data_IF_461824901431
#
_entry.id   IF_461824901431
#
_cell.length_a   1.000
_cell.length_b   1.000
_cell.length_c   1.000
_cell.angle_alpha   90.00
_cell.angle_beta   90.00
_cell.angle_gamma   90.00
#
_symmetry.space_group_name_H-M   'P 1'
#
loop_
_entity.id
_entity.type
_entity.pdbx_description
1 polymer ?
#
# COMPACT_ATOMS: atom_id res chain seq x y z
N UNK A 1 16.72 -4.75 0.42
CA UNK A 1 15.84 -3.80 -0.56
C UNK A 1 16.92 -3.11 -1.75
N UNK A 2 17.35 -3.61 -3.18
CA UNK A 2 17.94 -2.57 -3.83
C UNK A 2 18.52 -1.64 -3.72
N UNK A 3 17.92 -0.46 -3.07
CA UNK A 3 18.41 0.38 -2.43
C UNK A 3 19.67 0.58 -1.26
N UNK A 4 19.10 -0.11 -0.45
CA UNK A 4 19.58 -0.62 1.14
C UNK A 4 20.86 -1.21 0.52
N UNK A 5 20.78 -2.84 -0.32
CA UNK A 5 22.23 -3.66 -0.46
C UNK A 5 22.98 -2.09 -1.35
N UNK A 6 22.60 -1.64 -2.64
CA UNK A 6 23.55 -0.95 -2.95
C UNK A 6 24.34 0.36 -2.20
N UNK A 7 23.41 1.03 -1.47
CA UNK A 7 24.31 1.91 -0.46
C UNK A 7 25.54 1.14 0.66
N UNK A 8 25.00 0.40 1.19
CA UNK A 8 25.39 -0.74 1.83
C UNK A 8 26.91 -1.16 1.30
N UNK A 9 27.19 -1.19 -0.12
CA UNK A 9 28.23 -2.14 -1.06
C UNK A 9 29.11 -1.01 -1.17
N UNK A 10 28.86 0.25 -1.12
CA UNK A 10 29.69 1.45 -1.65
C UNK A 10 30.72 1.73 -0.36
N UNK A 11 31.90 1.96 -1.11
CA UNK A 11 32.94 2.07 -0.05
C UNK A 11 32.96 3.69 0.86
N UNK A 12 33.48 3.87 1.63
CA UNK A 12 33.52 4.86 2.76
C UNK A 12 34.41 6.18 1.43
N UNK A 13 33.73 7.27 1.80
CA UNK A 13 32.86 7.70 2.84
C UNK A 13 31.53 7.80 2.01
N UNK A 14 31.18 7.38 0.45
CA UNK A 14 29.62 7.24 0.31
C UNK A 14 28.99 6.20 0.99
N UNK A 15 29.60 5.08 1.77
CA UNK A 15 28.59 4.10 2.43
C UNK A 15 27.77 4.50 3.24
N UNK A 16 26.51 3.66 3.24
CA UNK A 16 25.90 3.91 4.17
C UNK A 16 25.36 2.44 4.80
N UNK A 17 25.97 2.11 5.78
CA UNK A 17 25.73 0.72 6.06
C UNK A 17 24.47 0.33 6.97
N UNK A 18 23.94 -0.61 6.88
CA UNK A 18 22.83 -1.15 7.40
C UNK A 18 23.06 -1.47 8.57
N UNK A 19 21.92 -0.98 9.69
CA UNK A 19 20.38 -0.54 9.03
C UNK A 19 20.38 0.84 8.62
N UNK A 20 20.24 0.90 7.48
CA UNK A 20 20.42 1.88 6.75
C UNK A 20 18.78 2.82 5.98
N UNK A 21 17.83 1.66 6.60
CA UNK A 21 16.55 1.80 5.65
C UNK A 21 15.89 3.39 6.37
N UNK A 22 16.18 3.78 7.70
CA UNK A 22 15.13 5.17 8.20
C UNK A 22 15.96 6.00 7.53
N UNK A 23 17.57 6.22 7.34
CA UNK A 23 17.93 7.02 6.70
C UNK A 23 17.81 7.52 5.00
N UNK A 24 18.01 6.36 4.28
CA UNK A 24 17.45 6.53 2.82
C UNK A 24 15.65 7.05 2.70
N UNK A 25 15.38 7.13 3.96
CA UNK A 25 13.68 7.29 3.95
C UNK A 25 13.56 8.84 3.93
N UNK A 26 14.57 9.36 4.73
CA UNK A 26 15.25 10.40 5.58
C UNK A 26 15.56 12.01 3.89
N UNK A 27 16.74 10.65 3.26
CA UNK A 27 17.09 11.57 2.36
C UNK A 27 16.35 11.83 1.44
N UNK A 28 14.92 11.27 1.03
CA UNK A 28 14.18 12.41 0.58
C UNK A 28 13.96 11.83 -1.16
N UNK A 29 14.40 10.79 -1.33
CA UNK A 29 14.36 10.95 -2.95
C UNK A 29 13.34 11.01 -3.69
N UNK A 30 13.36 11.39 -5.22
CA UNK A 30 12.33 11.66 -5.80
C UNK A 30 12.05 10.40 -6.59
N UNK A 31 11.13 9.84 -6.35
CA UNK A 31 10.53 8.49 -7.10
C UNK A 31 9.93 8.44 -8.71
N UNK A 32 10.25 8.20 -9.58
CA UNK A 32 9.57 7.97 -10.80
C UNK A 32 8.76 6.89 -10.99
N UNK A 33 7.47 6.63 -12.52
CA UNK A 33 6.97 5.36 -12.45
C UNK A 33 7.84 4.27 -12.02
N UNK A 34 6.99 3.33 -11.92
CA UNK A 34 7.52 1.65 -11.27
C UNK A 34 8.60 1.58 -9.93
N UNK A 35 8.52 2.72 -9.12
CA UNK A 35 9.27 2.56 -8.06
C UNK A 35 10.78 3.17 -8.45
N UNK A 36 10.90 3.60 -9.37
CA UNK A 36 12.35 3.48 -9.87
C UNK A 36 12.92 4.77 -9.18
N UNK A 37 14.26 5.10 -9.20
CA UNK A 37 14.69 6.48 -8.70
C UNK A 37 15.84 6.11 -9.48
N UNK A 38 16.55 7.68 -9.85
CA UNK A 38 17.41 8.13 -11.17
C UNK A 38 18.73 8.49 -10.36
N UNK A 39 19.39 7.51 -11.02
CA UNK A 39 21.72 7.75 -9.95
C UNK A 39 21.67 8.25 -10.05
N UNK A 40 21.14 10.18 -10.37
CA UNK A 40 21.98 11.42 -9.93
C UNK A 40 21.26 11.65 -8.72
N UNK A 41 19.93 11.45 -9.16
CA UNK A 41 19.10 11.83 -7.34
C UNK A 41 19.98 10.82 -6.18
N UNK A 42 20.81 9.65 -6.36
CA UNK A 42 21.08 8.90 -5.37
C UNK A 42 22.66 9.63 -5.16
N UNK A 43 23.65 9.52 -6.08
CA UNK A 43 24.19 10.08 -6.43
C UNK A 43 24.50 11.40 -5.42
N UNK A 44 24.12 12.58 -5.84
CA UNK A 44 23.76 13.89 -4.94
C UNK A 44 23.43 13.89 -3.86
N UNK A 45 22.29 12.89 -3.25
CA UNK A 45 22.17 13.00 -1.75
C UNK A 45 23.12 11.93 -0.96
N UNK A 46 23.84 11.37 -1.36
CA UNK A 46 24.97 10.42 -0.93
C UNK A 46 26.22 11.86 -1.20
N UNK A 47 26.47 12.62 -1.65
CA UNK A 47 27.38 13.24 -1.47
C UNK A 47 27.05 14.22 -0.60
N UNK A 48 25.78 14.94 -0.80
CA UNK A 48 25.36 16.05 0.34
C UNK A 48 25.41 15.61 1.66
N UNK A 49 25.19 14.14 1.70
CA UNK A 49 25.36 13.10 3.09
C UNK A 49 26.47 13.08 3.75
N UNK A 50 27.69 13.33 2.59
CA UNK A 50 29.01 13.20 3.29
C UNK A 50 29.73 15.14 3.23
N UNK A 51 29.41 15.47 2.50
CA UNK A 51 29.70 16.82 2.73
C UNK A 51 29.01 18.00 3.08
N UNK A 52 28.23 17.62 3.54
CA UNK A 52 26.93 19.06 4.12
C UNK A 52 26.41 19.93 3.18
N UNK A 53 25.44 20.71 3.69
CA UNK A 53 24.77 21.74 2.71
C UNK A 53 25.88 22.56 3.07
N UNK A 54 26.52 23.22 1.95
CA UNK A 54 26.82 24.36 1.16
C UNK A 54 27.20 24.67 0.11
N UNK A 55 27.11 26.26 -0.17
CA UNK A 55 27.07 26.80 -1.15
C UNK A 55 28.26 25.97 -2.15
N UNK A 56 29.14 25.30 -1.82
CA UNK A 56 29.82 25.02 -2.81
C UNK A 56 29.12 23.46 -3.36
N UNK A 57 28.68 22.67 -2.47
CA UNK A 57 28.04 21.95 -3.02
C UNK A 57 26.91 22.17 -4.13
N UNK A 58 26.02 23.07 -3.85
CA UNK A 58 25.31 24.07 -4.97
C UNK A 58 25.91 24.14 -6.26
N UNK A 59 26.84 24.66 -6.45
CA UNK A 59 27.78 24.55 -7.43
C UNK A 59 28.03 23.36 -7.96
N UNK A 60 28.52 22.58 -7.19
CA UNK A 60 28.92 20.94 -7.49
C UNK A 60 27.52 20.02 -8.25
N UNK A 61 26.37 20.35 -7.15
CA UNK A 61 25.08 20.11 -8.23
C UNK A 61 24.91 20.14 -9.90
N UNK A 62 24.82 21.67 -9.75
CA UNK A 62 25.06 22.17 -10.96
C UNK A 62 25.35 22.00 -11.57
N UNK A 63 26.77 21.91 -11.68
CA UNK A 63 27.98 20.81 -12.62
C UNK A 63 27.37 19.54 -13.24
N UNK A 64 26.82 18.50 -11.78
CA UNK A 64 26.84 17.37 -12.09
C UNK A 64 25.67 17.00 -13.15
N UNK A 65 24.59 17.89 -12.68
CA UNK A 65 23.49 17.85 -13.76
C UNK A 65 23.65 18.32 -14.93
N UNK A 66 24.73 19.57 -15.52
CA UNK A 66 24.95 19.62 -16.55
C UNK A 66 25.19 18.67 -17.44
N UNK A 67 26.50 18.35 -16.53
CA UNK A 67 27.30 17.11 -17.29
C UNK A 67 26.48 15.92 -17.89
N UNK A 68 25.22 15.43 -16.72
CA UNK A 68 24.49 14.19 -16.96
C UNK A 68 23.41 14.29 -18.04
N UNK A 69 23.28 15.82 -17.98
CA UNK A 69 21.99 15.72 -19.47
C UNK A 69 23.45 15.93 -20.99
N UNK A 70 24.29 16.39 -20.52
CA UNK A 70 25.08 16.43 -21.52
C UNK A 70 25.37 15.19 -22.24
N UNK A 71 25.36 14.17 -21.77
CA UNK A 71 25.64 12.66 -21.61
C UNK A 71 24.38 11.50 -21.73
N UNK A 72 23.19 12.21 -21.42
CA UNK A 72 22.25 11.41 -21.31
C UNK A 72 20.63 11.91 -21.75
N UNK A 73 20.80 11.56 -23.35
CA UNK A 73 19.94 12.50 -24.11
C UNK A 73 18.35 12.05 -24.21
N UNK A 74 17.73 10.85 -23.54
CA UNK A 74 16.78 10.30 -23.64
C UNK A 74 15.62 9.64 -22.57
N UNK A 75 16.45 9.87 -21.33
CA UNK A 75 15.29 9.65 -20.19
C UNK A 75 14.44 10.94 -20.17
N UNK A 76 12.90 10.79 -20.12
CA UNK A 76 12.19 11.62 -19.37
C UNK A 76 12.37 11.54 -18.13
N UNK A 77 12.64 12.54 -17.38
CA UNK A 77 12.21 12.63 -15.98
C UNK A 77 11.34 13.10 -15.26
N UNK A 78 9.97 12.63 -14.73
CA UNK A 78 9.08 12.55 -14.12
C UNK A 78 9.01 12.29 -13.00
N UNK A 79 9.47 13.08 -11.75
CA UNK A 79 8.74 12.67 -10.50
C UNK A 79 7.40 12.66 -10.13
N UNK A 80 7.00 11.44 -9.31
CA UNK A 80 5.39 11.40 -9.20
C UNK A 80 5.73 11.11 -7.40
N UNK A 81 6.68 10.48 -6.16
CA UNK A 81 6.37 10.71 -5.10
C UNK A 81 7.55 10.64 -4.75
N UNK A 82 8.19 10.77 -3.55
CA UNK A 82 9.36 10.19 -2.95
C UNK A 82 9.69 9.01 -2.17
N UNK A 83 10.91 8.94 -1.28
CA UNK A 83 10.50 7.83 -0.28
C UNK A 83 10.36 8.13 0.50
N UNK A 84 9.96 9.42 1.25
CA UNK A 84 9.53 9.83 2.39
C UNK A 84 8.45 9.46 2.02
N UNK A 85 7.53 10.38 1.42
CA UNK A 85 6.24 10.20 1.08
C UNK A 85 5.69 9.04 0.74
N UNK A 86 6.31 8.65 0.32
CA UNK A 86 6.08 6.59 0.02
C UNK A 86 6.00 5.97 0.72
N UNK A 87 6.85 6.54 2.24
CA UNK A 87 6.93 5.81 3.46
C UNK A 87 5.65 6.26 4.43
N UNK A 88 4.88 7.48 3.97
CA UNK A 88 3.76 7.77 5.09
C UNK A 88 3.04 7.02 4.18
N UNK A 89 2.79 7.20 3.53
CA UNK A 89 1.80 6.33 2.31
C UNK A 89 1.47 5.32 2.86
N UNK A 90 2.72 4.44 2.54
CA UNK A 90 2.42 2.80 3.18
C UNK A 90 1.91 2.78 4.72
N UNK A 91 2.38 3.72 5.77
CA UNK A 91 2.02 3.72 7.11
C UNK A 91 0.49 4.46 7.02
N UNK A 92 -0.04 5.13 6.35
CA UNK A 92 -1.33 5.69 5.90
C UNK A 92 -2.39 4.14 5.88
N UNK A 93 -1.79 3.62 4.71
CA UNK A 93 -2.66 2.45 4.18
C UNK A 93 -2.51 1.27 4.83
N UNK A 94 -1.58 0.87 5.69
CA UNK A 94 -1.41 0.33 6.86
C UNK A 94 -3.02 0.41 8.05
N UNK A 95 -2.65 1.72 8.36
CA UNK A 95 -3.95 1.94 9.43
C UNK A 95 -5.19 2.01 8.83
N UNK A 96 -5.43 2.12 7.66
CA UNK A 96 -6.82 2.56 6.84
C UNK A 96 -7.07 0.54 6.44
N UNK A 97 -6.31 -0.29 6.35
CA UNK A 97 -6.51 -1.41 6.24
C UNK A 97 -7.11 -2.46 7.45
N UNK A 98 -6.20 -2.05 8.50
CA UNK A 98 -6.06 -2.40 9.44
C UNK A 98 -7.49 -2.16 10.23
N UNK A 99 -7.89 -0.58 10.05
CA UNK A 99 -9.67 -0.43 10.70
C UNK A 99 -10.70 -1.04 9.63
N UNK A 100 -10.11 -1.23 8.86
CA UNK A 100 -11.37 -1.85 7.94
C UNK A 100 -11.37 -3.22 7.95
N UNK A 101 -10.50 -3.67 8.21
CA UNK A 101 -10.20 -4.94 8.48
C UNK A 101 -10.96 -5.74 9.68
N UNK A 102 -10.50 -4.92 10.87
CA UNK A 102 -11.17 -4.93 12.25
C UNK A 102 -13.03 -4.72 12.26
N UNK A 103 -13.23 -3.46 11.43
CA UNK A 103 -14.56 -3.22 11.48
C UNK A 103 -15.11 -4.61 10.22
N UNK A 104 -15.00 -5.09 9.44
CA UNK A 104 -15.38 -6.18 8.58
C UNK A 104 -15.53 -6.84 9.23
N UNK A 105 -14.69 -8.01 10.53
CA UNK A 105 -15.11 -8.72 11.66
C UNK A 105 -15.56 -8.50 12.46
N UNK A 106 -15.78 -7.52 13.04
CA UNK A 106 -16.97 -7.04 13.56
C UNK A 106 -18.77 -7.46 13.28
N UNK A 107 -18.76 -6.82 11.85
CA UNK A 107 -19.50 -7.19 11.17
C UNK A 107 -20.39 -8.44 10.76
N UNK A 108 -19.13 -8.91 10.40
CA UNK A 108 -19.11 -10.68 9.96
C UNK A 108 -19.30 -11.49 11.47
N UNK A 109 -19.08 -10.98 12.75
CA UNK A 109 -19.38 -12.06 14.04
C UNK A 109 -21.00 -11.11 14.23
N UNK A 110 -21.22 -10.15 14.18
CA UNK A 110 -22.66 -9.41 14.19
C UNK A 110 -23.86 -9.91 13.50
N UNK A 111 -23.46 -10.38 12.34
CA UNK A 111 -24.56 -10.90 11.27
C UNK A 111 -24.48 -12.44 11.69
N UNK A 112 -23.53 -13.30 11.52
CA UNK A 112 -23.49 -14.52 11.89
C UNK A 112 -24.36 -14.82 13.53
N UNK A 113 -23.91 -13.90 14.46
CA UNK A 113 -24.66 -14.11 15.65
C UNK A 113 -25.75 -13.85 15.39
N UNK A 114 -26.09 -12.95 14.93
CA UNK A 114 -27.69 -12.70 14.78
C UNK A 114 -28.29 -14.41 13.76
N UNK A 115 -27.88 -14.52 13.18
CA UNK A 115 -28.36 -15.31 12.35
C UNK A 115 -28.52 -16.97 13.15
N UNK A 116 -27.46 -17.13 13.90
CA UNK A 116 -27.19 -18.36 14.80
C UNK A 116 -28.44 -18.75 15.77
N UNK A 117 -28.61 -17.15 16.39
CA UNK A 117 -29.66 -16.79 17.28
C UNK A 117 -31.09 -17.28 16.47
N UNK A 118 -31.45 -16.48 15.61
CA UNK A 118 -32.51 -16.74 14.76
C UNK A 118 -32.98 -18.44 14.46
N UNK A 119 -31.68 -18.81 14.10
CA UNK A 119 -32.08 -20.16 14.08
C UNK A 119 -32.78 -21.21 15.00
N UNK A 120 -32.40 -20.40 16.01
CA UNK A 120 -31.73 -21.17 17.52
C UNK A 120 -32.50 -21.36 18.42
N UNK A 121 -33.27 -19.61 18.87
CA UNK A 121 -34.23 -20.13 19.97
C UNK A 121 -35.77 -18.47 19.46
N UNK A 122 -36.26 -19.02 18.30
CA UNK A 122 -37.90 -19.33 17.47
C UNK A 122 -38.15 -17.80 18.39
N UNK A 123 -38.48 -17.07 17.39
CA UNK A 123 -39.18 -15.46 17.48
C UNK A 123 -39.51 -14.95 19.04
N UNK A 124 -38.47 -14.92 19.40
CA UNK A 124 -38.51 -13.98 20.29
C UNK A 124 -38.07 -12.75 19.97
N UNK A 125 -38.86 -11.42 20.24
CA UNK A 125 -38.51 -10.43 19.85
C UNK A 125 -37.58 -10.08 18.79
N UNK A 126 -37.88 -10.20 17.68
CA UNK A 126 -37.27 -9.74 16.18
C UNK A 126 -36.57 -9.15 16.43
N UNK A 127 -35.76 -8.09 16.68
CA UNK A 127 -34.40 -6.91 16.50
C UNK A 127 -34.02 -6.67 14.84
N UNK A 128 -34.32 -6.03 14.11
CA UNK A 128 -33.74 -6.21 12.70
C UNK A 128 -32.84 -6.65 12.49
N UNK A 129 -32.59 -7.31 11.10
CA UNK A 129 -30.64 -7.77 11.36
C UNK A 129 -29.94 -6.56 10.83
N UNK A 130 -28.53 -6.64 11.27
CA UNK A 130 -28.05 -5.60 11.73
C UNK A 130 -27.02 -5.20 10.23
N UNK A 131 -27.75 -6.32 9.45
CA UNK A 131 -27.49 -5.71 7.87
C UNK A 131 -28.25 -6.88 7.28
N UNK A 132 -28.74 -6.05 5.92
CA UNK A 132 -29.75 -6.78 4.99
C UNK A 132 -29.02 -7.32 3.77
N UNK A 133 -28.29 -6.03 3.11
CA UNK A 133 -27.66 -6.09 1.80
C UNK A 133 -26.65 -6.65 1.85
N UNK A 134 -25.60 -6.61 0.33
CA UNK A 134 -24.35 -6.67 0.55
C UNK A 134 -23.77 -8.18 0.47
N UNK A 135 -22.34 -8.39 -0.21
CA UNK A 135 -21.91 -9.19 -0.13
C UNK A 135 -21.15 -9.91 1.24
N UNK A 136 -21.23 -9.72 2.39
CA UNK A 136 -21.08 -10.10 3.63
C UNK A 136 -22.86 -10.33 4.02
N UNK A 137 -23.32 -10.02 3.86
CA UNK A 137 -25.16 -10.45 3.96
C UNK A 137 -25.10 -11.90 3.40
N UNK A 138 -24.58 -11.41 2.20
CA UNK A 138 -24.94 -13.23 1.04
C UNK A 138 -24.07 -13.94 1.37
N UNK A 139 -22.74 -13.77 2.05
CA UNK A 139 -21.92 -14.96 2.65
C UNK A 139 -22.85 -15.42 3.25
N UNK A 140 -22.79 -14.56 4.68
CA UNK A 140 -23.90 -15.24 5.60
C UNK A 140 -25.06 -15.96 5.86
N UNK A 141 -26.03 -15.46 5.13
CA UNK A 141 -27.09 -16.35 4.69
C UNK A 141 -27.06 -17.50 4.22
N UNK A 142 -25.89 -17.94 2.94
CA UNK A 142 -25.34 -18.57 2.63
C UNK A 142 -24.90 -19.92 3.28
N UNK A 143 -23.90 -19.40 4.45
CA UNK A 143 -23.49 -20.44 5.74
C UNK A 143 -24.39 -20.35 6.90
N UNK A 144 -25.25 -20.11 6.95
CA UNK A 144 -25.92 -19.97 8.41
C UNK A 144 -28.02 -19.77 7.94
N UNK A 145 -28.08 -19.76 6.64
CA UNK A 145 -29.56 -19.31 6.22
C UNK A 145 -30.08 -20.81 6.01
N UNK A 146 -31.50 -20.91 5.81
CA UNK A 146 -32.12 -22.08 5.77
C UNK A 146 -32.45 -22.47 4.32
N UNK A 147 -31.94 -24.07 4.28
CA UNK A 147 -31.82 -24.60 3.07
C UNK A 147 -33.02 -24.42 2.30
N UNK A 148 -34.27 -24.32 2.39
CA UNK A 148 -35.64 -23.82 2.16
C UNK A 148 -35.95 -23.17 1.05
N UNK A 149 -34.87 -22.22 0.20
CA UNK A 149 -34.73 -21.43 -0.75
C UNK A 149 -33.77 -21.69 -2.13
N UNK A 150 -33.53 -23.22 -1.89
CA UNK A 150 -32.79 -23.72 -3.34
C UNK A 150 -33.83 -24.52 -4.23
N UNK A 151 -35.23 -24.10 -4.36
CA UNK A 151 -35.69 -24.72 -5.76
C UNK A 151 -36.34 -23.29 -5.77
N UNK A 152 -36.49 -23.52 -7.26
CA UNK A 152 -37.40 -22.04 -8.26
C UNK A 152 -36.55 -21.10 -8.95
N UNK A 153 -35.44 -21.51 -9.48
CA UNK A 153 -34.93 -21.30 -10.50
C UNK A 153 -34.43 -21.35 -12.06
N UNK A 154 -34.58 -22.94 -12.06
CA UNK A 154 -33.35 -23.76 -12.36
C UNK A 154 -34.26 -24.60 -13.44
N UNK A 155 -35.78 -23.84 -13.33
CA UNK A 155 -36.71 -24.95 -14.11
C UNK A 155 -37.30 -24.57 -14.93
N UNK A 156 -37.15 -23.89 -15.86
CA UNK A 156 -37.39 -23.26 -17.47
C UNK A 156 -36.76 -22.72 -18.66
N UNK A 157 -36.02 -23.81 -18.80
CA UNK A 157 -36.04 -24.09 -20.49
C UNK A 157 -35.93 -25.94 -20.83
N UNK A 158 -37.27 -26.37 -20.76
CA UNK A 158 -37.31 -27.30 -21.51
C UNK A 158 -39.01 -27.46 -21.28
N UNK A 159 -39.79 -26.87 -22.56
CA UNK A 159 -41.11 -27.77 -23.29
C UNK A 159 -41.35 -27.68 -24.49
N UNK A 160 -41.35 -27.80 -25.70
CA UNK A 160 -41.84 -28.06 -26.89
C UNK A 160 -40.57 -26.86 -28.01
#
# INVERSE_FOLDING_TARGET
GKLSDFCNALQDPLRIPKPNTVKLIQMDLPLVPGDKLYCLDILLALTAEVLGDSEAMDTLRASMEEKFMANNTQVVYEPISSTLRRKQEEVAATKIQRAFRKHLLQRTVKLASYKFKEKTEGQCEKLAPPETEGLLCKRINQLYGDEKNVSDEDNAVHVE
#
